data_IF_446543950794
#
_entry.id   IF_446543950794
#
_cell.length_a   1.000
_cell.length_b   1.000
_cell.length_c   1.000
_cell.angle_alpha   90.00
_cell.angle_beta   90.00
_cell.angle_gamma   90.00
#
_symmetry.space_group_name_H-M   'P 1'
#
loop_
_entity.id
_entity.type
_entity.pdbx_description
1 polymer ?
#
# COMPACT_ATOMS: atom_id res chain seq x y z
N UNK A 1 34.59 -5.79 -73.26
CA UNK A 1 33.69 -5.35 -72.19
C UNK A 1 34.57 -7.12 -70.99
N UNK A 2 34.63 -6.91 -69.74
CA UNK A 2 35.29 -8.18 -69.40
C UNK A 2 34.57 -8.77 -68.75
N UNK A 3 34.15 -10.25 -68.95
CA UNK A 3 32.71 -11.39 -68.17
C UNK A 3 33.89 -11.11 -66.66
N UNK A 4 32.73 -10.55 -65.42
CA UNK A 4 33.06 -10.78 -64.26
C UNK A 4 32.48 -11.98 -63.66
N UNK A 5 32.70 -13.11 -62.91
CA UNK A 5 32.27 -13.93 -62.37
C UNK A 5 31.59 -14.18 -60.39
N UNK A 6 30.16 -13.88 -60.75
CA UNK A 6 29.68 -13.43 -59.49
C UNK A 6 29.18 -14.70 -58.46
N UNK A 7 30.05 -16.04 -58.68
CA UNK A 7 29.54 -17.22 -58.02
C UNK A 7 30.17 -17.14 -56.75
N UNK A 8 31.61 -16.80 -56.58
CA UNK A 8 32.09 -16.45 -54.94
C UNK A 8 31.48 -15.46 -54.11
N UNK A 9 31.04 -15.00 -54.37
CA UNK A 9 30.44 -13.48 -53.64
C UNK A 9 29.23 -14.10 -53.33
N UNK A 10 28.29 -14.45 -54.27
CA UNK A 10 26.75 -15.45 -54.11
C UNK A 10 26.95 -16.09 -52.96
N UNK A 11 27.98 -17.43 -53.05
CA UNK A 11 28.21 -18.60 -52.16
C UNK A 11 28.39 -17.61 -50.48
N UNK A 12 29.12 -16.80 -50.74
CA UNK A 12 29.62 -16.13 -49.73
C UNK A 12 28.66 -15.46 -48.57
N UNK A 13 27.32 -14.84 -49.21
CA UNK A 13 26.31 -14.31 -49.15
C UNK A 13 25.06 -15.96 -48.60
N UNK A 14 25.49 -16.75 -49.10
CA UNK A 14 24.24 -17.31 -48.84
C UNK A 14 24.94 -17.84 -47.38
N UNK A 15 25.61 -18.50 -47.32
CA UNK A 15 26.81 -19.52 -46.19
C UNK A 15 26.34 -18.12 -44.93
N UNK A 16 26.76 -16.99 -45.06
CA UNK A 16 26.36 -16.22 -44.22
C UNK A 16 25.06 -15.95 -43.38
N UNK A 17 24.18 -15.96 -44.29
CA UNK A 17 22.70 -16.19 -44.09
C UNK A 17 22.37 -17.50 -43.31
N UNK A 18 22.76 -18.28 -43.97
CA UNK A 18 22.60 -19.93 -42.90
C UNK A 18 23.43 -20.11 -41.70
N UNK A 19 24.49 -19.84 -41.71
CA UNK A 19 25.29 -20.00 -40.58
C UNK A 19 24.05 -18.88 -39.47
N UNK A 20 23.57 -17.86 -39.90
CA UNK A 20 23.02 -16.89 -38.48
C UNK A 20 21.67 -17.72 -38.56
N UNK A 21 21.17 -18.43 -39.53
CA UNK A 21 19.79 -19.31 -39.50
C UNK A 21 20.02 -20.47 -38.47
N UNK A 22 21.17 -20.91 -37.74
CA UNK A 22 21.05 -22.10 -37.40
C UNK A 22 20.34 -22.17 -36.24
N UNK A 23 19.66 -23.20 -35.85
CA UNK A 23 18.98 -23.95 -34.67
C UNK A 23 17.50 -22.91 -34.92
N UNK A 24 17.10 -22.42 -36.37
CA UNK A 24 15.39 -22.52 -36.71
C UNK A 24 15.50 -23.88 -37.38
N UNK A 25 13.98 -24.02 -37.19
CA UNK A 25 12.98 -25.02 -37.57
C UNK A 25 12.71 -25.03 -39.16
N UNK A 26 12.98 -26.60 -39.62
CA UNK A 26 13.03 -26.63 -40.74
C UNK A 26 12.68 -25.66 -41.90
N UNK A 27 12.16 -25.11 -42.48
CA UNK A 27 12.48 -24.47 -43.97
C UNK A 27 13.46 -23.59 -43.36
N UNK A 28 13.44 -22.30 -42.52
CA UNK A 28 13.92 -21.32 -42.06
C UNK A 28 15.36 -21.73 -41.72
N UNK A 29 16.17 -23.34 -41.51
CA UNK A 29 17.38 -23.18 -41.58
C UNK A 29 18.35 -23.78 -42.56
N UNK A 30 17.31 -24.42 -43.64
CA UNK A 30 18.10 -24.92 -44.62
C UNK A 30 18.15 -23.94 -45.87
N UNK A 31 16.97 -23.26 -46.91
CA UNK A 31 16.51 -22.64 -47.34
C UNK A 31 16.55 -21.30 -47.22
N UNK A 32 17.42 -20.46 -48.52
CA UNK A 32 18.43 -19.37 -48.07
C UNK A 32 17.48 -18.16 -48.68
N UNK A 33 16.27 -18.25 -49.26
CA UNK A 33 15.06 -17.56 -49.34
C UNK A 33 14.15 -16.75 -48.14
N UNK A 34 13.83 -18.00 -47.41
CA UNK A 34 13.26 -18.54 -46.18
C UNK A 34 13.84 -18.20 -44.67
N UNK A 35 15.31 -18.78 -44.86
CA UNK A 35 15.95 -18.80 -43.54
C UNK A 35 16.31 -16.61 -43.97
N UNK A 36 16.51 -15.80 -45.27
CA UNK A 36 16.93 -15.07 -45.12
C UNK A 36 15.39 -13.68 -44.62
N UNK A 37 14.48 -14.26 -45.13
CA UNK A 37 13.16 -13.70 -44.89
C UNK A 37 13.11 -13.58 -42.93
N UNK A 38 13.64 -15.06 -42.28
CA UNK A 38 13.42 -15.20 -40.84
C UNK A 38 14.78 -14.31 -40.22
N UNK A 39 15.51 -14.37 -40.53
CA UNK A 39 16.85 -13.80 -39.54
C UNK A 39 16.19 -12.42 -39.87
N UNK A 40 15.86 -11.62 -40.96
CA UNK A 40 15.65 -10.16 -41.05
C UNK A 40 14.45 -9.99 -39.93
N UNK A 41 13.43 -10.88 -39.95
CA UNK A 41 12.32 -10.61 -38.97
C UNK A 41 12.65 -10.95 -37.41
N UNK A 42 13.77 -12.33 -37.24
CA UNK A 42 14.59 -11.91 -35.87
C UNK A 42 15.00 -11.05 -35.57
N UNK A 43 15.98 -10.50 -36.42
CA UNK A 43 17.08 -9.06 -35.93
C UNK A 43 15.96 -8.08 -35.13
N UNK A 44 14.53 -7.46 -35.95
CA UNK A 44 14.05 -6.41 -36.11
C UNK A 44 13.20 -6.85 -34.53
N UNK A 45 12.54 -8.31 -34.43
CA UNK A 45 12.21 -8.47 -32.89
C UNK A 45 13.73 -8.67 -31.78
N UNK A 46 14.35 -8.57 -32.06
CA UNK A 46 16.14 -8.58 -31.24
C UNK A 46 15.98 -6.91 -30.62
N UNK A 47 15.80 -6.47 -31.73
CA UNK A 47 16.00 -5.29 -31.62
C UNK A 47 14.77 -4.23 -30.75
N UNK A 48 13.65 -4.49 -30.95
CA UNK A 48 12.66 -4.52 -30.38
C UNK A 48 12.44 -4.52 -28.51
N UNK A 49 12.86 -6.36 -28.98
CA UNK A 49 12.97 -6.84 -27.45
C UNK A 49 14.27 -5.98 -26.64
N UNK A 50 15.20 -5.67 -27.11
CA UNK A 50 16.12 -5.30 -26.51
C UNK A 50 15.68 -3.60 -25.42
N UNK A 51 14.84 -3.03 -25.88
CA UNK A 51 13.78 -2.10 -25.38
C UNK A 51 12.90 -2.16 -24.58
N UNK A 52 12.41 -3.23 -24.61
CA UNK A 52 11.25 -4.18 -24.10
C UNK A 52 11.73 -4.71 -22.83
N UNK A 53 12.79 -5.35 -23.17
CA UNK A 53 13.52 -5.58 -21.82
C UNK A 53 13.59 -4.91 -20.18
N UNK A 54 13.84 -3.43 -20.70
CA UNK A 54 13.92 -2.44 -19.71
C UNK A 54 12.23 -2.58 -18.52
N UNK A 55 11.24 -2.34 -19.79
CA UNK A 55 9.89 -2.28 -19.00
C UNK A 55 9.26 -4.15 -18.67
N UNK A 56 10.07 -5.10 -19.10
CA UNK A 56 9.44 -6.22 -18.62
C UNK A 56 10.48 -6.49 -17.00
N UNK A 57 11.70 -6.62 -17.27
CA UNK A 57 12.09 -6.13 -15.56
C UNK A 57 11.52 -5.15 -14.40
N UNK A 58 11.39 -3.84 -15.04
CA UNK A 58 10.70 -3.08 -14.15
C UNK A 58 9.28 -3.52 -13.99
N UNK A 59 8.29 -4.41 -14.29
CA UNK A 59 7.01 -5.08 -14.46
C UNK A 59 7.46 -5.91 -13.37
N UNK A 60 8.05 -6.80 -13.55
CA UNK A 60 8.83 -7.86 -12.51
C UNK A 60 9.64 -7.55 -11.07
N UNK A 61 10.06 -6.24 -11.36
CA UNK A 61 10.60 -5.88 -9.97
C UNK A 61 9.31 -5.19 -9.07
N UNK A 62 8.30 -4.14 -9.89
CA UNK A 62 7.09 -3.74 -9.06
C UNK A 62 6.24 -5.02 -8.68
N UNK A 63 6.24 -6.07 -9.29
CA UNK A 63 5.29 -7.38 -8.84
C UNK A 63 5.89 -8.11 -7.40
N UNK A 64 7.12 -7.87 -7.31
CA UNK A 64 7.95 -8.20 -5.59
C UNK A 64 8.27 -7.53 -5.28
N UNK A 65 7.97 -6.20 -5.47
CA UNK A 65 7.62 -5.23 -4.15
C UNK A 65 6.32 -5.40 -3.62
N UNK A 66 5.57 -5.45 -4.58
CA UNK A 66 4.01 -5.30 -4.37
C UNK A 66 4.19 -6.85 -3.67
N UNK A 67 4.31 -7.93 -3.96
CA UNK A 67 4.21 -8.51 -2.75
C UNK A 67 4.99 -8.45 -1.39
N UNK A 68 6.04 -8.43 -1.45
CA UNK A 68 6.69 -8.03 -0.07
C UNK A 68 5.76 -6.83 0.77
N UNK A 69 5.33 -5.41 -0.27
CA UNK A 69 4.68 -4.54 0.41
C UNK A 69 3.56 -5.32 1.29
N UNK A 70 2.98 -6.39 0.65
CA UNK A 70 1.70 -6.68 1.13
C UNK A 70 1.87 -7.60 2.15
N UNK A 71 2.67 -8.27 2.74
CA UNK A 71 3.33 -8.89 3.71
C UNK A 71 3.64 -8.21 4.67
N UNK A 72 4.00 -6.85 4.10
CA UNK A 72 4.28 -6.19 5.67
C UNK A 72 3.15 -5.03 5.55
N UNK A 73 1.96 -5.49 4.92
CA UNK A 73 0.37 -4.24 5.22
C UNK A 73 0.06 -2.88 4.32
N UNK A 74 1.68 -2.51 3.73
CA UNK A 74 1.52 -1.52 2.99
C UNK A 74 1.18 -1.88 1.48
N UNK A 75 0.39 -1.02 0.80
CA UNK A 75 0.46 -1.21 -0.65
C UNK A 75 1.41 -0.45 -1.74
N UNK A 76 1.82 -0.77 -2.86
CA UNK A 76 3.06 0.09 -3.61
C UNK A 76 2.66 1.29 -3.60
N UNK A 77 1.98 1.51 -3.71
CA UNK A 77 1.69 3.17 -4.35
C UNK A 77 2.09 3.74 -3.06
N UNK A 78 1.43 3.65 -2.05
CA UNK A 78 1.54 4.35 -0.89
C UNK A 78 3.34 3.84 -0.34
N UNK A 79 4.29 3.33 -0.55
CA UNK A 79 5.22 2.94 0.04
C UNK A 79 6.57 3.72 -0.56
N UNK A 80 6.06 3.64 -2.40
CA UNK A 80 6.63 4.08 -3.17
C UNK A 80 6.69 6.11 -2.86
N UNK A 81 5.54 6.57 -2.50
CA UNK A 81 5.39 7.46 -2.31
C UNK A 81 6.13 8.19 -0.87
N UNK A 82 5.60 7.19 0.31
CA UNK A 82 6.54 7.29 1.68
C UNK A 82 7.79 7.56 1.49
N UNK A 83 8.45 6.54 0.76
CA UNK A 83 10.11 6.63 0.15
C UNK A 83 10.70 8.00 0.25
N UNK A 84 10.03 8.31 -1.19
CA UNK A 84 10.14 9.80 -1.59
C UNK A 84 9.78 10.79 -0.36
N UNK A 85 8.56 10.53 0.32
CA UNK A 85 8.65 11.71 1.14
C UNK A 85 9.69 11.70 2.15
N UNK A 86 10.18 10.32 2.27
CA UNK A 86 11.52 10.19 3.54
C UNK A 86 13.06 10.75 2.82
N UNK A 87 12.91 11.03 1.43
CA UNK A 87 14.24 11.53 0.38
C UNK A 87 14.94 10.36 0.53
N UNK A 88 14.48 9.23 0.71
CA UNK A 88 14.98 7.94 -0.03
C UNK A 88 14.95 7.67 -1.83
N UNK A 89 16.20 7.99 -2.55
CA UNK A 89 16.19 7.48 -3.29
C UNK A 89 16.79 6.10 -3.49
N UNK A 90 15.52 5.19 -4.09
CA UNK A 90 16.37 3.53 -4.01
C UNK A 90 15.64 2.62 -5.36
N UNK A 91 16.84 2.50 -6.29
CA UNK A 91 15.98 1.92 -7.15
C UNK A 91 15.46 0.45 -7.29
N UNK A 92 14.20 0.46 -7.79
CA UNK A 92 13.63 -0.86 -7.84
C UNK A 92 14.15 -2.59 -7.98
N UNK A 93 15.57 -2.15 -8.14
CA UNK A 93 16.08 -3.56 -8.61
C UNK A 93 16.60 -3.79 -7.21
N UNK A 94 16.97 -3.20 -6.59
CA UNK A 94 17.67 -3.06 -5.91
C UNK A 94 16.52 -3.59 -4.57
N UNK A 95 15.41 -3.12 -3.77
CA UNK A 95 14.30 -3.17 -3.47
C UNK A 95 13.86 -4.61 -3.43
N UNK A 96 13.96 -5.01 -5.15
CA UNK A 96 13.33 -6.41 -5.51
C UNK A 96 14.08 -7.43 -4.66
N UNK A 97 15.58 -7.00 -4.66
CA UNK A 97 16.41 -7.97 -4.45
C UNK A 97 16.97 -8.11 -2.85
N UNK A 98 16.59 -6.91 -2.56
CA UNK A 98 16.18 -7.12 -0.75
C UNK A 98 15.72 -7.82 0.00
N UNK A 99 14.09 -8.07 -0.91
CA UNK A 99 13.04 -9.04 -0.78
C UNK A 99 13.15 -10.56 -0.60
N UNK A 100 14.46 -10.76 -1.55
CA UNK A 100 14.69 -12.60 -1.78
C UNK A 100 16.14 -12.56 -0.46
N UNK A 101 16.87 -11.66 -0.89
CA UNK A 101 18.06 -11.96 0.47
C UNK A 101 18.42 -11.41 1.64
N UNK A 102 17.74 -10.35 1.71
CA UNK A 102 17.58 -9.35 3.35
C UNK A 102 15.49 -8.76 3.65
N UNK A 103 15.22 -9.46 3.83
CA UNK A 103 13.31 -9.45 4.32
C UNK A 103 13.74 -8.27 5.42
N UNK A 104 14.32 -8.66 6.34
CA UNK A 104 14.34 -7.78 7.48
C UNK A 104 14.69 -6.53 7.10
N UNK A 105 15.92 -6.15 6.05
CA UNK A 105 15.86 -4.48 6.06
C UNK A 105 14.99 -3.98 4.98
N UNK A 106 14.60 -4.97 3.98
CA UNK A 106 13.21 -4.33 3.65
C UNK A 106 11.71 -4.02 4.51
N UNK A 107 11.79 -4.72 5.49
CA UNK A 107 10.62 -4.21 6.48
C UNK A 107 10.97 -2.69 7.34
N UNK A 108 12.74 -2.74 7.05
CA UNK A 108 12.76 -1.41 8.10
C UNK A 108 12.30 -0.13 6.55
N UNK A 109 12.37 -0.16 5.59
CA UNK A 109 12.12 0.56 4.44
C UNK A 109 10.54 0.89 5.04
N UNK A 110 9.80 -0.42 4.99
CA UNK A 110 8.58 -0.07 5.24
C UNK A 110 7.65 0.37 6.34
N UNK A 111 8.57 0.51 7.23
CA UNK A 111 8.40 1.05 8.54
C UNK A 111 8.50 2.52 8.40
N UNK A 112 9.74 2.75 7.72
CA UNK A 112 10.05 3.86 7.65
C UNK A 112 8.81 4.59 6.03
N UNK A 113 8.43 4.38 5.49
CA UNK A 113 7.45 4.78 4.44
C UNK A 113 6.18 5.01 4.98
N UNK A 114 6.00 4.04 6.02
CA UNK A 114 4.72 4.24 7.11
C UNK A 114 4.85 6.11 7.77
N UNK A 115 5.71 5.40 8.33
CA UNK A 115 6.20 6.98 9.37
C UNK A 115 6.02 8.32 8.59
N UNK A 116 6.79 7.53 7.24
CA UNK A 116 6.41 9.42 6.92
C UNK A 116 5.31 9.91 6.11
N UNK A 117 4.30 8.69 6.11
CA UNK A 117 3.23 8.60 5.71
C UNK A 117 2.00 9.21 6.66
N UNK A 118 2.58 8.96 7.69
CA UNK A 118 1.96 9.24 9.30
C UNK A 118 1.66 10.51 9.48
N UNK A 119 3.04 11.27 9.28
CA UNK A 119 3.57 12.57 9.63
C UNK A 119 2.85 13.68 8.61
N UNK A 120 2.70 13.46 7.28
CA UNK A 120 2.45 14.09 6.49
C UNK A 120 0.91 14.41 6.52
N UNK A 121 0.02 12.64 6.80
CA UNK A 121 -1.35 12.95 7.74
C UNK A 121 -1.74 14.19 8.33
N UNK A 122 -0.86 13.90 9.29
CA UNK A 122 -0.95 14.51 10.79
C UNK A 122 -0.56 16.47 10.37
N UNK A 123 0.21 16.97 9.47
CA UNK A 123 0.35 18.04 9.17
C UNK A 123 -0.87 18.27 8.44
N UNK A 124 -1.41 17.82 7.37
CA UNK A 124 -2.97 18.05 6.63
C UNK A 124 -3.83 18.16 7.69
N UNK A 125 -4.15 17.51 8.40
CA UNK A 125 -5.06 17.24 9.27
C UNK A 125 -5.07 18.46 10.49
N UNK A 126 -3.61 19.29 10.60
CA UNK A 126 -3.45 20.64 11.76
C UNK A 126 -3.77 21.58 10.35
N UNK A 127 -3.68 21.83 9.16
CA UNK A 127 -3.83 22.24 8.30
C UNK A 127 -5.27 22.84 7.78
N UNK A 128 -6.49 21.66 8.15
CA UNK A 128 -7.86 21.52 7.85
C UNK A 128 -7.88 21.72 9.06
N UNK A 129 -7.68 22.22 10.12
CA UNK A 129 -8.52 22.58 11.44
C UNK A 129 -8.16 23.71 11.49
N UNK A 130 -6.83 24.26 11.45
CA UNK A 130 -6.55 25.87 11.00
C UNK A 130 -7.39 26.44 10.21
N UNK A 131 -7.40 26.47 9.12
CA UNK A 131 -8.47 26.31 8.26
C UNK A 131 -9.87 26.95 8.73
N UNK A 132 -10.80 25.74 9.35
CA UNK A 132 -12.36 25.47 9.82
C UNK A 132 -12.47 26.30 11.00
N UNK A 133 -11.15 26.43 11.76
CA UNK A 133 -11.38 27.89 13.07
C UNK A 133 -10.75 29.03 12.34
N UNK A 134 -10.93 29.60 11.37
CA UNK A 134 -10.66 30.72 10.96
C UNK A 134 -12.06 31.34 10.23
N UNK A 135 -12.64 30.41 9.43
CA UNK A 135 -13.99 30.46 8.51
C UNK A 135 -14.91 30.83 9.68
N UNK A 136 -14.88 29.84 10.74
CA UNK A 136 -15.89 30.04 12.41
C UNK A 136 -15.75 31.20 13.28
N UNK A 137 -14.19 32.06 12.61
CA UNK A 137 -14.05 33.25 13.50
C UNK A 137 -14.72 34.54 12.61
N UNK A 138 -14.39 34.14 11.11
CA UNK A 138 -14.75 35.02 10.34
C UNK A 138 -16.67 35.45 10.22
N UNK A 139 -17.12 34.02 10.34
CA UNK A 139 -18.84 34.43 10.29
C UNK A 139 -19.00 35.36 12.05
N UNK A 140 -18.40 35.25 13.25
CA UNK A 140 -18.45 35.91 13.74
C UNK A 140 -18.27 37.42 13.44
N UNK A 141 -17.27 37.53 13.24
CA UNK A 141 -16.82 39.37 12.89
C UNK A 141 -18.10 39.66 11.86
N UNK A 142 -18.40 39.28 10.81
CA UNK A 142 -19.40 39.43 10.02
C UNK A 142 -20.60 40.08 10.73
N UNK A 143 -21.15 39.19 11.51
CA UNK A 143 -22.80 39.48 12.35
C UNK A 143 -21.91 40.22 13.56
N UNK A 144 -21.18 40.84 13.69
CA UNK A 144 -21.05 42.14 15.11
C UNK A 144 -21.35 43.04 14.59
N UNK A 145 -20.98 43.63 12.99
CA UNK A 145 -21.25 45.09 12.55
C UNK A 145 -22.94 45.43 12.60
N UNK A 146 -23.37 45.42 13.60
CA UNK A 146 -24.37 46.00 14.06
C UNK A 146 -24.90 45.84 15.49
N UNK A 147 -24.06 46.54 16.16
CA UNK A 147 -24.87 46.86 17.56
C UNK A 147 -23.68 47.60 18.27
N UNK A 148 -22.73 48.56 18.57
CA UNK A 148 -21.74 49.18 19.17
C UNK A 148 -22.88 49.83 20.45
N UNK A 149 -23.14 49.06 21.41
CA UNK A 149 -24.09 48.86 22.75
C UNK A 149 -23.97 48.12 23.65
N UNK A 150 -23.11 47.35 24.03
CA UNK A 150 -23.27 45.79 24.90
C UNK A 150 -21.89 45.47 25.58
N UNK A 151 -20.89 45.54 24.90
CA UNK A 151 -19.42 45.33 25.60
C UNK A 151 -18.97 45.82 26.67
N UNK A 152 -19.07 46.48 27.20
CA UNK A 152 -18.67 47.50 28.15
C UNK A 152 -19.62 46.76 29.97
N UNK A 153 -20.34 46.39 29.82
CA UNK A 153 -20.90 45.16 30.85
C UNK A 153 -20.57 44.06 31.34
N UNK A 154 -20.23 42.94 29.97
CA UNK A 154 -20.27 41.51 30.33
C UNK A 154 -18.79 41.26 30.76
N UNK A 155 -17.73 42.20 31.08
CA UNK A 155 -16.60 41.82 31.66
C UNK A 155 -16.15 42.33 32.87
N UNK A 156 -17.23 42.87 33.37
CA UNK A 156 -17.41 42.91 34.70
C UNK A 156 -17.71 42.09 35.73
N UNK A 157 -18.32 41.63 35.33
CA UNK A 157 -19.43 40.31 35.61
C UNK A 157 -18.41 38.68 35.70
N UNK A 158 -17.99 38.60 35.14
CA UNK A 158 -17.02 37.20 34.90
C UNK A 158 -16.12 37.04 36.08
N UNK A 159 -15.13 38.26 36.22
CA UNK A 159 -13.51 38.63 36.74
C UNK A 159 -14.08 38.18 38.15
N UNK A 160 -15.21 38.29 39.09
CA UNK A 160 -15.48 38.23 40.56
C UNK A 160 -16.02 36.39 40.73
N UNK A 161 -16.22 35.69 39.68
CA UNK A 161 -16.01 34.22 40.37
C UNK A 161 -15.02 33.04 39.85
N UNK A 162 -13.77 34.10 39.40
CA UNK A 162 -12.59 33.12 39.14
C UNK A 162 -11.57 32.88 40.28
N UNK A 163 -11.79 33.64 41.47
CA UNK A 163 -11.35 34.08 42.96
C UNK A 163 -11.40 33.30 43.65
N UNK A 164 -12.35 31.83 43.44
CA UNK A 164 -12.88 31.20 44.88
C UNK A 164 -13.06 29.19 44.49
N UNK A 165 -12.03 29.63 43.29
CA UNK A 165 -12.30 27.83 42.73
C UNK A 165 -10.65 27.80 42.68
N UNK A 166 -9.79 28.05 43.33
CA UNK A 166 -8.66 27.51 43.62
C UNK A 166 -8.04 26.95 44.86
N UNK A 167 -8.69 26.42 45.22
CA UNK A 167 -8.81 25.51 46.69
C UNK A 167 -9.57 23.99 46.51
N UNK A 168 -9.00 23.12 45.75
CA UNK A 168 -8.91 21.46 46.39
C UNK A 168 -7.87 20.81 45.35
N UNK A 169 -6.71 21.21 45.00
CA UNK A 169 -5.64 20.55 44.27
C UNK A 169 -5.27 20.11 45.57
N UNK A 170 -5.71 18.13 46.19
CA UNK A 170 -5.31 17.76 47.08
C UNK A 170 -4.74 16.63 46.00
N UNK A 171 -3.25 16.35 45.47
CA UNK A 171 -2.49 15.00 45.57
C UNK A 171 -3.23 13.55 45.20
N UNK A 172 -4.01 13.51 44.00
CA UNK A 172 -4.40 12.16 43.78
C UNK A 172 -4.02 11.61 42.41
N UNK A 173 -3.69 12.85 41.73
CA UNK A 173 -3.30 12.32 40.25
C UNK A 173 -1.42 11.82 40.23
N UNK A 174 -0.87 10.86 41.12
CA UNK A 174 0.06 10.67 40.76
C UNK A 174 0.17 9.53 41.55
N UNK A 175 -0.60 8.93 42.22
CA UNK A 175 -1.00 7.35 42.77
C UNK A 175 -1.39 6.52 41.15
N UNK A 176 -2.42 7.08 40.48
CA UNK A 176 -3.51 6.51 39.39
C UNK A 176 -2.34 5.87 38.33
N UNK A 177 -1.08 6.05 38.04
CA UNK A 177 -0.04 6.04 36.89
C UNK A 177 0.17 4.62 36.85
N UNK A 178 0.24 3.96 38.72
CA UNK A 178 0.95 2.78 38.67
C UNK A 178 0.17 1.42 39.14
N UNK A 179 -1.18 1.79 39.12
CA UNK A 179 -2.47 0.95 39.14
C UNK A 179 -2.95 0.52 37.55
N UNK A 180 -2.58 1.61 36.68
CA UNK A 180 -2.24 1.22 35.20
C UNK A 180 -1.92 0.09 34.50
N UNK A 181 -0.50 -0.17 35.08
CA UNK A 181 0.99 -0.89 34.77
C UNK A 181 0.76 -2.05 35.23
N UNK A 182 -0.05 -2.42 36.82
CA UNK A 182 -0.18 -3.66 37.18
C UNK A 182 -1.46 -4.32 36.74
N UNK A 183 -2.30 -3.51 36.15
CA UNK A 183 -3.37 -4.24 35.60
C UNK A 183 -3.31 -4.70 34.14
N UNK A 184 -2.73 -4.62 33.54
CA UNK A 184 -1.93 -4.62 32.36
C UNK A 184 -1.22 -6.35 32.08
N UNK A 185 -1.26 -6.67 33.14
CA UNK A 185 0.23 -8.23 33.09
C UNK A 185 -1.55 -9.31 33.41
N UNK A 186 -2.47 -8.82 33.36
CA UNK A 186 -3.60 -9.63 34.27
C UNK A 186 -4.51 -9.94 32.86
N UNK A 187 -4.39 -9.93 32.12
CA UNK A 187 -5.29 -9.72 30.53
C UNK A 187 -4.77 -10.35 29.72
N UNK A 188 -4.69 -11.87 29.87
CA UNK A 188 -4.04 -13.63 28.94
C UNK A 188 -5.16 -14.01 28.84
N UNK A 189 -6.24 -14.11 29.52
CA UNK A 189 -7.54 -14.83 29.84
C UNK A 189 -8.32 -14.26 29.46
N UNK A 190 -9.62 -14.33 28.42
CA UNK A 190 -11.12 -13.64 27.90
C UNK A 190 -10.89 -12.24 27.90
N UNK A 191 -10.83 -12.20 26.28
CA UNK A 191 -11.18 -10.91 25.46
C UNK A 191 -12.08 -11.73 25.00
N UNK A 192 -13.68 -11.88 25.12
CA UNK A 192 -14.88 -12.19 24.41
C UNK A 192 -15.25 -10.81 23.46
N UNK A 193 -14.58 -10.57 22.25
CA UNK A 193 -14.83 -9.58 21.50
C UNK A 193 -16.16 -10.54 20.71
N UNK A 194 -17.58 -10.59 21.06
CA UNK A 194 -18.39 -10.93 20.66
C UNK A 194 -18.52 -9.71 18.98
N UNK A 195 -18.83 -10.41 18.13
CA UNK A 195 -18.94 -10.19 16.74
C UNK A 195 -20.58 -9.89 16.27
N UNK A 196 -20.44 -8.16 16.21
CA UNK A 196 -21.59 -7.93 15.85
C UNK A 196 -22.28 -7.77 14.42
N UNK A 197 -22.94 -8.00 14.01
CA UNK A 197 -24.03 -8.02 12.63
C UNK A 197 -23.30 -7.40 12.01
N UNK A 198 -22.71 -6.35 11.94
CA UNK A 198 -21.90 -5.22 10.50
C UNK A 198 -20.47 -6.55 10.63
N UNK A 199 -19.67 -6.74 11.71
CA UNK A 199 -18.53 -7.56 11.69
C UNK A 199 -19.07 -8.36 10.84
N UNK A 200 -20.26 -9.61 11.11
CA UNK A 200 -20.10 -10.88 10.44
C UNK A 200 -20.88 -10.76 9.13
N UNK A 201 -21.46 -9.62 8.44
CA UNK A 201 -21.44 -8.90 6.99
C UNK A 201 -20.80 -9.04 6.17
N UNK A 202 -19.23 -8.70 6.94
CA UNK A 202 -18.27 -8.23 6.15
C UNK A 202 -16.79 -9.45 6.05
N UNK A 203 -17.44 -10.40 6.94
CA UNK A 203 -16.60 -11.42 7.01
C UNK A 203 -16.63 -12.27 5.17
N UNK A 204 -15.90 -12.89 4.74
CA UNK A 204 -15.94 -13.98 3.82
C UNK A 204 -16.71 -15.04 4.24
N UNK A 205 -16.75 -16.05 3.18
CA UNK A 205 -17.96 -17.45 3.74
C UNK A 205 -16.42 -18.19 4.40
N UNK A 206 -15.27 -18.46 3.76
CA UNK A 206 -14.57 -19.28 4.57
C UNK A 206 -14.16 -18.66 6.14
N UNK A 207 -13.98 -17.96 6.76
CA UNK A 207 -13.99 -17.37 7.98
C UNK A 207 -15.28 -17.25 8.94
N UNK A 208 -16.61 -17.51 7.88
CA UNK A 208 -17.67 -17.67 8.86
C UNK A 208 -17.76 -18.58 9.02
N UNK A 209 -17.11 -19.79 8.25
CA UNK A 209 -17.28 -21.38 8.40
C UNK A 209 -16.26 -21.67 9.40
N UNK A 210 -15.00 -21.14 9.35
CA UNK A 210 -14.38 -21.25 11.05
C UNK A 210 -14.64 -21.20 11.58
N UNK A 211 -15.67 -19.79 11.98
CA UNK A 211 -15.92 -18.69 13.18
C UNK A 211 -17.35 -19.80 13.47
N UNK A 212 -18.46 -20.71 12.99
CA UNK A 212 -19.27 -21.31 13.28
C UNK A 212 -18.88 -22.79 13.10
N UNK A 213 -17.67 -23.11 13.00
CA UNK A 213 -16.92 -24.46 13.32
C UNK A 213 -16.55 -24.28 14.83
N UNK A 214 -15.82 -23.22 15.19
CA UNK A 214 -15.47 -23.00 16.86
C UNK A 214 -16.68 -22.86 17.73
N UNK A 215 -17.94 -22.09 17.27
CA UNK A 215 -19.08 -22.25 18.23
C UNK A 215 -19.87 -23.34 18.03
N UNK A 216 -19.12 -24.30 17.63
CA UNK A 216 -20.00 -26.03 17.26
C UNK A 216 -21.26 -26.11 16.41
N UNK A 217 -21.31 -25.36 14.94
CA UNK A 217 -23.01 -25.15 14.69
C UNK A 217 -22.64 -26.91 13.26
N UNK A 218 -24.14 -27.27 13.85
CA UNK A 218 -24.01 -28.27 12.71
C UNK A 218 -23.92 -28.21 11.14
N UNK A 219 -23.56 -28.85 10.10
CA UNK A 219 -24.00 -28.81 8.65
C UNK A 219 -23.29 -27.18 7.98
N UNK A 220 -22.32 -27.09 8.30
CA UNK A 220 -21.32 -25.51 8.37
C UNK A 220 -21.26 -25.54 6.69
N UNK A 221 -20.65 -26.75 6.10
CA UNK A 221 -20.48 -27.13 4.60
C UNK A 221 -21.79 -27.03 3.80
N UNK A 222 -22.65 -27.13 4.20
CA UNK A 222 -24.25 -27.17 3.46
C UNK A 222 -25.30 -25.89 3.30
N UNK A 223 -24.86 -24.79 4.33
CA UNK A 223 -25.35 -23.38 4.82
C UNK A 223 -24.75 -22.31 3.82
N UNK A 224 -25.44 -21.54 3.49
CA UNK A 224 -25.41 -20.24 2.64
C UNK A 224 -24.68 -19.10 3.57
N UNK A 225 -24.48 -18.28 3.39
CA UNK A 225 -23.76 -17.00 4.06
C UNK A 225 -24.18 -16.35 4.83
N UNK A 226 -25.83 -15.97 4.18
CA UNK A 226 -26.98 -15.54 5.17
C UNK A 226 -27.53 -16.35 6.62
N UNK A 227 -27.46 -17.52 6.32
CA UNK A 227 -27.81 -18.78 7.39
C UNK A 227 -27.10 -18.18 8.20
N UNK A 228 -25.43 -19.11 7.70
CA UNK A 228 -23.99 -18.50 8.57
C UNK A 228 -24.36 -17.31 9.60
N UNK A 229 -24.82 -16.49 8.81
CA UNK A 229 -24.62 -15.29 9.93
C UNK A 229 -25.45 -15.05 11.11
N UNK A 230 -26.87 -15.25 10.88
CA UNK A 230 -27.77 -15.67 11.33
C UNK A 230 -28.01 -16.67 12.88
N UNK A 231 -27.60 -17.79 12.34
CA UNK A 231 -26.68 -18.46 13.23
C UNK A 231 -25.90 -18.62 14.28
N UNK A 232 -24.63 -17.35 13.72
CA UNK A 232 -24.05 -17.28 14.26
C UNK A 232 -24.35 -16.10 15.46
N UNK A 233 -25.33 -14.94 14.97
CA UNK A 233 -25.50 -13.96 15.36
C UNK A 233 -26.17 -14.90 16.90
N UNK A 234 -26.94 -16.16 16.75
CA UNK A 234 -28.14 -16.58 17.84
C UNK A 234 -27.57 -17.38 18.95
N UNK A 235 -25.97 -17.50 18.36
CA UNK A 235 -25.03 -18.13 19.34
C UNK A 235 -24.09 -17.42 19.57
N UNK A 236 -23.69 -16.86 19.88
CA UNK A 236 -22.75 -15.25 19.88
C UNK A 236 -23.47 -14.37 20.77
#
# INVERSE_FOLDING_TARGET
>A
MVKVNLVPARRKRRKKILKLAKGYVGSKSTIYKTAHEQVMRSWQYAYVGRKRNKRDWRSLWIRRINAGCSENGINYSSFIYGLKLAGVDVNRKILANLIINKPEIFKFYTELAQKSLFELNNNKLIEDISQSKLDSNDIIKSDLDSDSLTQQSIKKDFSDSVSQNSVSINNSAIDNINDIEKNNSDILEDNSFSPNLSSLKKMNLLNLRQLAKKHNINKVSKLKKAELIDLLLEKL
#
